data_IF_755425965574
#
_entry.id   IF_755425965574
#
_cell.length_a   1.000
_cell.length_b   1.000
_cell.length_c   1.000
_cell.angle_alpha   90.00
_cell.angle_beta   90.00
_cell.angle_gamma   90.00
#
_symmetry.space_group_name_H-M   'P 1'
#
loop_
_entity.id
_entity.type
_entity.pdbx_description
1 polymer ?
#
# COMPACT_ATOMS: atom_id res chain seq x y z
N UNK A 1 19.23 16.36 19.73
CA UNK A 1 18.85 16.42 18.54
C UNK A 1 18.86 14.78 17.82
N UNK A 2 17.97 14.29 17.50
CA UNK A 2 18.28 13.07 16.67
C UNK A 2 19.07 12.97 16.01
N UNK A 3 19.85 11.64 15.57
CA UNK A 3 20.80 11.47 15.14
C UNK A 3 20.50 11.18 13.67
N UNK A 4 21.12 12.05 12.36
CA UNK A 4 20.95 11.88 11.18
C UNK A 4 21.35 10.10 10.58
N UNK A 5 20.45 9.58 9.60
CA UNK A 5 20.34 8.46 9.29
C UNK A 5 20.55 8.36 7.54
N UNK A 6 19.65 9.29 7.16
CA UNK A 6 20.04 9.04 5.73
C UNK A 6 19.87 10.91 5.43
N UNK A 7 20.60 11.12 4.42
CA UNK A 7 20.55 12.24 3.34
C UNK A 7 20.80 12.49 2.25
N UNK A 8 19.76 13.22 1.73
CA UNK A 8 19.63 13.16 0.07
C UNK A 8 19.89 14.91 -0.42
N UNK A 9 20.86 14.87 -1.37
CA UNK A 9 21.11 16.84 -1.42
C UNK A 9 21.34 16.56 -3.03
N UNK A 10 20.52 17.48 -3.49
CA UNK A 10 20.38 18.05 -4.55
C UNK A 10 20.29 16.61 -5.74
N UNK A 11 19.45 15.61 -5.60
CA UNK A 11 19.30 14.80 -6.30
C UNK A 11 18.56 14.47 -7.21
N UNK A 12 18.90 14.59 -8.54
CA UNK A 12 18.10 14.49 -9.66
C UNK A 12 18.42 13.15 -10.21
N UNK A 13 16.96 12.69 -10.76
CA UNK A 13 16.84 11.07 -11.40
C UNK A 13 15.96 11.41 -12.75
N UNK A 14 16.47 10.45 -14.03
CA UNK A 14 16.36 10.61 -15.27
C UNK A 14 15.57 9.86 -15.36
N UNK A 15 14.58 9.58 -16.28
CA UNK A 15 13.78 8.10 -16.36
C UNK A 15 14.03 8.38 -17.91
N UNK A 16 14.37 7.23 -18.90
CA UNK A 16 14.27 7.54 -20.20
C UNK A 16 12.91 7.42 -21.07
N UNK A 17 11.65 8.01 -21.65
CA UNK A 17 10.67 7.92 -21.95
C UNK A 17 10.76 8.35 -23.68
N UNK A 18 10.36 6.98 -24.40
CA UNK A 18 10.65 7.37 -25.62
C UNK A 18 11.75 7.39 -26.16
N UNK A 19 13.26 7.33 -25.63
CA UNK A 19 14.17 7.23 -26.04
C UNK A 19 14.90 8.47 -25.69
N UNK A 20 14.14 9.55 -24.66
CA UNK A 20 14.54 10.80 -24.28
C UNK A 20 14.57 10.71 -22.94
N UNK A 21 16.15 11.36 -22.35
CA UNK A 21 15.98 11.34 -21.30
C UNK A 21 15.19 12.75 -20.58
N UNK A 22 14.56 12.50 -18.94
CA UNK A 22 13.71 13.10 -19.08
C UNK A 22 13.62 13.34 -17.15
N UNK A 23 14.21 14.79 -16.66
CA UNK A 23 14.22 14.68 -15.21
C UNK A 23 12.70 14.23 -14.52
N UNK A 24 12.72 13.26 -13.62
CA UNK A 24 11.41 12.82 -12.97
C UNK A 24 12.22 13.18 -11.29
N UNK A 25 13.11 13.53 -11.03
CA UNK A 25 13.56 13.93 -9.86
C UNK A 25 14.35 14.88 -10.12
N UNK A 26 13.95 16.38 -9.25
CA UNK A 26 14.85 17.30 -9.79
C UNK A 26 15.38 18.32 -8.63
N UNK A 27 15.69 17.65 -8.03
CA UNK A 27 17.40 18.67 -6.98
C UNK A 27 16.34 18.05 -5.59
N UNK A 28 15.97 17.23 -5.45
CA UNK A 28 15.30 16.98 -4.40
C UNK A 28 16.42 16.88 -3.44
N UNK A 29 15.94 17.32 -2.36
CA UNK A 29 16.76 17.35 -0.82
C UNK A 29 16.01 16.78 0.42
N UNK A 30 16.25 15.73 1.17
CA UNK A 30 15.48 14.54 2.37
C UNK A 30 16.54 14.34 3.90
N UNK A 31 16.58 14.97 4.71
CA UNK A 31 17.02 14.43 5.86
C UNK A 31 16.23 13.57 6.73
N UNK A 32 16.57 11.91 7.05
CA UNK A 32 16.03 11.39 7.99
C UNK A 32 16.68 10.90 8.99
N UNK A 33 16.54 11.30 10.24
CA UNK A 33 16.76 10.86 11.64
C UNK A 33 16.59 9.65 11.88
N UNK A 34 17.26 9.00 12.70
CA UNK A 34 16.96 7.61 13.38
C UNK A 34 15.49 7.09 14.47
N UNK A 35 15.24 6.62 13.82
CA UNK A 35 12.92 6.57 14.71
C UNK A 35 12.25 7.51 14.10
N UNK A 36 12.74 8.16 12.99
CA UNK A 36 11.97 9.44 12.12
C UNK A 36 10.95 8.28 11.20
N UNK A 37 10.08 8.68 11.11
CA UNK A 37 8.97 8.52 10.23
C UNK A 37 8.67 9.39 9.16
N UNK A 38 9.01 9.50 7.85
CA UNK A 38 8.64 10.43 6.95
C UNK A 38 7.76 9.99 5.62
N UNK A 39 6.49 10.24 5.19
CA UNK A 39 5.54 10.27 4.82
C UNK A 39 6.11 11.02 3.61
N UNK A 40 5.69 10.46 2.49
CA UNK A 40 6.19 10.94 0.69
C UNK A 40 4.40 10.86 -0.10
N UNK A 41 4.29 12.48 -0.23
CA UNK A 41 2.89 12.69 -0.86
C UNK A 41 3.14 12.95 -1.99
N UNK A 42 1.65 12.80 -2.59
CA UNK A 42 1.60 13.28 -4.16
C UNK A 42 1.08 12.83 -4.95
N UNK A 43 0.23 13.59 -6.04
CA UNK A 43 -0.48 12.45 -7.05
C UNK A 43 0.61 11.41 -7.36
N UNK A 44 -0.39 10.27 -8.57
CA UNK A 44 0.44 8.98 -9.22
C UNK A 44 1.90 10.02 -10.40
N UNK A 45 2.69 9.47 -10.59
CA UNK A 45 3.74 9.76 -11.42
C UNK A 45 4.47 11.21 -10.77
N UNK A 46 4.27 11.57 -9.39
CA UNK A 46 4.51 12.89 -9.17
C UNK A 46 6.69 12.61 -8.69
N UNK A 47 6.90 11.24 -8.62
CA UNK A 47 8.32 11.17 -8.50
C UNK A 47 9.01 10.12 -7.10
N UNK A 48 7.72 9.82 -6.25
CA UNK A 48 7.79 9.63 -4.71
C UNK A 48 8.57 8.13 -4.86
N UNK A 49 8.01 6.65 -5.28
CA UNK A 49 8.13 5.45 -5.35
C UNK A 49 9.94 6.04 -5.78
N UNK A 50 10.39 6.63 -7.13
CA UNK A 50 11.78 6.83 -7.62
C UNK A 50 12.94 7.49 -6.40
N UNK A 51 12.22 8.38 -5.71
CA UNK A 51 12.77 9.70 -4.76
C UNK A 51 13.02 8.37 -3.49
N UNK A 52 12.29 7.90 -2.85
CA UNK A 52 12.22 6.87 -1.94
C UNK A 52 13.06 5.60 -1.92
N UNK A 53 13.39 4.94 -3.68
CA UNK A 53 14.20 3.74 -3.69
C UNK A 53 15.69 4.01 -3.98
N UNK A 54 15.23 5.61 -4.26
CA UNK A 54 17.21 6.11 -4.04
C UNK A 54 17.98 5.68 -3.13
N UNK A 55 16.80 6.15 -1.96
CA UNK A 55 17.22 6.01 -0.05
C UNK A 55 18.20 4.87 0.25
N UNK A 56 17.85 3.70 -1.45
CA UNK A 56 18.67 2.37 -0.93
C UNK A 56 19.71 2.35 -2.10
N UNK A 57 20.11 3.06 -2.86
CA UNK A 57 21.50 3.27 -3.58
C UNK A 57 20.21 2.58 -4.67
N UNK A 58 19.51 2.63 -5.35
CA UNK A 58 18.20 1.46 -6.24
C UNK A 58 17.68 2.85 -7.12
N UNK A 59 17.71 2.81 -8.42
CA UNK A 59 17.18 3.02 -9.50
C UNK A 59 16.06 1.85 -10.07
N UNK A 60 14.56 2.41 -10.73
CA UNK A 60 14.01 1.35 -11.80
C UNK A 60 14.96 1.19 -13.33
N UNK A 61 14.78 -0.01 -13.52
CA UNK A 61 15.12 -0.06 -15.37
C UNK A 61 14.53 1.11 -15.60
N UNK A 62 15.52 1.86 -16.61
CA UNK A 62 15.33 2.95 -17.32
C UNK A 62 15.33 3.76 -16.63
N UNK A 63 15.36 4.06 -15.58
CA UNK A 63 15.95 5.25 -15.08
C UNK A 63 17.84 5.76 -14.38
N UNK A 64 18.27 6.96 -13.89
CA UNK A 64 19.05 7.11 -13.51
C UNK A 64 19.99 8.07 -12.98
N UNK A 65 20.50 8.26 -12.24
CA UNK A 65 21.08 9.32 -11.22
C UNK A 65 21.52 10.59 -11.76
N UNK A 66 21.58 11.32 -12.30
CA UNK A 66 22.54 12.10 -12.60
C UNK A 66 23.51 13.26 -11.78
N UNK A 67 22.73 13.52 -11.25
CA UNK A 67 23.77 14.28 -9.70
C UNK A 67 22.72 14.70 -8.58
N UNK A 68 23.51 15.33 -7.73
CA UNK A 68 23.09 14.74 -6.19
C UNK A 68 23.92 13.72 -4.97
N UNK A 69 23.99 13.78 -4.29
CA UNK A 69 24.84 12.66 -3.41
C UNK A 69 23.39 11.95 -2.03
N UNK A 70 23.44 10.94 -1.81
CA UNK A 70 22.76 10.17 -1.09
C UNK A 70 23.43 9.46 -0.18
N UNK A 71 23.48 9.77 1.27
CA UNK A 71 24.37 9.15 2.50
C UNK A 71 23.84 8.46 3.41
N UNK A 72 24.12 7.23 3.63
CA UNK A 72 23.13 6.31 4.65
C UNK A 72 24.31 6.60 6.10
N UNK A 73 24.24 7.48 6.96
CA UNK A 73 25.15 7.86 7.94
C UNK A 73 26.22 8.30 7.03
N UNK A 74 26.97 7.75 7.14
CA UNK A 74 28.69 8.37 6.64
C UNK A 74 28.96 7.73 5.24
N UNK A 75 28.32 6.79 4.98
CA UNK A 75 28.37 6.34 3.53
C UNK A 75 27.56 6.75 2.40
N UNK A 76 28.48 7.02 1.40
CA UNK A 76 27.98 7.24 0.06
C UNK A 76 27.19 6.48 -0.92
N UNK A 77 25.72 6.53 -1.34
CA UNK A 77 25.18 5.43 -1.94
C UNK A 77 25.14 5.55 -3.36
N UNK A 78 26.01 6.96 -4.12
CA UNK A 78 25.68 7.36 -5.69
C UNK A 78 27.03 6.34 -5.95
N UNK A 79 27.31 5.90 -6.82
CA UNK A 79 28.25 5.52 -7.34
C UNK A 79 29.18 4.44 -6.79
N UNK A 80 28.49 3.68 -5.65
CA UNK A 80 28.59 2.85 -4.68
C UNK A 80 28.65 1.06 -5.66
N UNK A 81 29.58 0.39 -5.74
CA UNK A 81 29.98 -1.06 -6.01
C UNK A 81 28.45 -1.31 -6.16
N UNK A 82 27.83 -2.43 -6.79
CA UNK A 82 27.18 -3.32 -6.60
C UNK A 82 27.17 -4.10 -5.70
N UNK A 83 28.65 -4.71 -5.46
CA UNK A 83 28.55 -5.81 -4.41
C UNK A 83 28.69 -4.88 -2.62
N UNK A 84 28.77 -3.67 -2.61
CA UNK A 84 28.45 -2.93 -0.99
C UNK A 84 27.03 -2.43 -1.62
N UNK A 85 26.09 -2.24 -2.59
CA UNK A 85 24.67 -1.86 -2.44
C UNK A 85 24.03 -3.19 -2.13
N UNK A 86 24.47 -4.70 -2.38
CA UNK A 86 24.26 -5.62 -2.12
C UNK A 86 24.21 -6.39 -0.82
N UNK A 87 24.96 -6.07 0.25
CA UNK A 87 25.60 -5.71 1.78
C UNK A 87 24.45 -4.82 2.43
N UNK A 88 24.18 -3.68 1.77
CA UNK A 88 23.54 -2.90 2.23
C UNK A 88 21.73 -3.34 2.37
N UNK A 89 21.33 -3.41 0.99
CA UNK A 89 19.89 -3.73 0.88
C UNK A 89 19.45 -5.12 1.33
N UNK A 90 18.65 -5.22 2.49
CA UNK A 90 17.96 -6.25 2.76
C UNK A 90 18.72 -6.45 4.54
N UNK A 91 19.34 -5.86 4.79
CA UNK A 91 20.46 -5.73 6.05
C UNK A 91 20.19 -4.52 6.70
N UNK A 92 20.51 -3.10 6.46
CA UNK A 92 20.54 -1.85 6.74
C UNK A 92 19.32 -0.97 6.40
N UNK A 93 19.34 -1.22 4.89
CA UNK A 93 17.95 -0.90 3.73
C UNK A 93 17.03 -1.92 3.77
N UNK A 94 15.77 -1.85 4.33
CA UNK A 94 14.83 -2.90 3.51
C UNK A 94 13.68 -1.99 2.77
N UNK A 95 13.21 -2.82 1.95
CA UNK A 95 11.87 -2.38 1.16
C UNK A 95 10.89 -3.15 0.82
N UNK A 96 9.75 -2.61 1.32
CA UNK A 96 8.35 -2.81 1.62
C UNK A 96 7.30 -2.97 0.26
N UNK A 97 7.21 -3.23 -0.52
CA UNK A 97 6.79 -3.15 -2.33
C UNK A 97 5.10 -3.19 -2.12
N UNK A 98 4.75 -2.62 -3.29
CA UNK A 98 3.40 -2.14 -3.15
C UNK A 98 2.39 -3.22 -3.29
N UNK A 99 2.46 -4.69 -4.01
CA UNK A 99 2.40 -5.91 -3.97
C UNK A 99 3.05 -6.87 -3.27
N UNK A 100 2.56 -7.19 -2.13
CA UNK A 100 3.53 -8.30 -1.46
C UNK A 100 2.76 -9.74 -2.67
N UNK A 101 1.80 -9.86 -3.27
CA UNK A 101 1.63 -10.84 -3.67
C UNK A 101 2.32 -10.87 -5.24
N UNK A 102 3.11 -9.77 -5.99
CA UNK A 102 3.90 -10.07 -6.84
C UNK A 102 5.04 -10.01 -6.14
N UNK A 103 5.54 -9.91 -4.82
CA UNK A 103 7.08 -9.71 -4.29
C UNK A 103 7.12 -11.17 -4.15
N UNK A 104 6.33 -12.31 -3.16
CA UNK A 104 6.73 -13.14 -3.00
C UNK A 104 6.60 -14.17 -4.06
N UNK A 105 7.42 -14.85 -4.14
CA UNK A 105 7.25 -16.37 -5.22
C UNK A 105 6.29 -17.35 -4.27
N UNK A 106 5.73 -17.59 -5.24
CA UNK A 106 4.09 -18.30 -5.09
C UNK A 106 4.80 -20.21 -4.54
N UNK A 107 5.80 -20.55 -5.44
CA UNK A 107 6.37 -21.83 -5.25
C UNK A 107 6.49 -22.21 -3.92
N UNK A 108 7.56 -20.95 -3.15
CA UNK A 108 8.03 -21.10 -1.52
C UNK A 108 7.09 -20.95 -0.65
N UNK A 109 7.16 -21.72 0.21
CA UNK A 109 6.46 -21.07 2.14
C UNK A 109 7.14 -19.83 2.69
N UNK A 110 6.43 -19.11 3.07
CA UNK A 110 5.97 -17.40 3.68
C UNK A 110 7.52 -17.69 4.55
N UNK A 111 7.95 -18.41 5.35
CA UNK A 111 9.32 -19.11 5.72
C UNK A 111 10.08 -19.49 5.41
N UNK A 112 10.56 -20.24 4.71
CA UNK A 112 11.36 -20.10 3.65
C UNK A 112 12.05 -18.71 2.88
N UNK A 113 10.99 -17.96 2.67
CA UNK A 113 11.49 -16.32 1.62
C UNK A 113 12.06 -15.56 3.01
N UNK A 114 11.22 -15.76 4.28
CA UNK A 114 11.62 -14.78 5.71
C UNK A 114 13.22 -15.29 5.81
N UNK A 115 13.44 -16.61 5.71
CA UNK A 115 15.04 -16.87 6.33
C UNK A 115 16.31 -16.90 5.44
N UNK A 116 15.66 -16.38 3.89
CA UNK A 116 16.90 -16.23 2.92
C UNK A 116 17.89 -15.07 3.31
N UNK A 117 17.25 -13.89 3.73
CA UNK A 117 18.04 -12.60 3.91
C UNK A 117 19.01 -12.86 5.15
N UNK A 118 18.35 -13.04 6.23
CA UNK A 118 18.73 -13.16 7.82
C UNK A 118 20.08 -14.20 7.05
N UNK A 119 20.14 -15.27 6.49
CA UNK A 119 21.27 -16.70 6.21
C UNK A 119 22.00 -16.03 5.51
N UNK A 120 22.04 -15.52 3.99
CA UNK A 120 22.46 -14.57 3.14
C UNK A 120 23.81 -13.35 3.27
N UNK A 121 22.95 -12.81 4.53
CA UNK A 121 24.09 -11.69 5.08
C UNK A 121 24.44 -12.33 6.12
N UNK A 122 23.96 -13.56 6.63
CA UNK A 122 25.20 -14.13 7.88
C UNK A 122 24.75 -13.61 8.76
N UNK A 123 23.45 -13.12 9.14
CA UNK A 123 23.07 -12.58 10.36
C UNK A 123 22.79 -13.81 10.99
N UNK A 124 22.12 -14.76 11.09
CA UNK A 124 21.78 -16.29 11.59
C UNK A 124 21.66 -17.22 10.75
N UNK A 125 21.87 -18.29 11.61
CA UNK A 125 21.23 -19.54 11.05
C UNK A 125 19.74 -19.95 10.66
N UNK A 126 19.37 -20.98 10.09
CA UNK A 126 18.44 -21.06 9.00
C UNK A 126 17.42 -21.55 10.22
N UNK A 127 17.73 -21.74 11.60
CA UNK A 127 16.80 -22.45 12.22
C UNK A 127 16.70 -21.57 13.46
N UNK A 128 17.30 -20.35 13.71
CA UNK A 128 17.59 -19.10 14.56
C UNK A 128 16.53 -18.17 13.53
N UNK A 129 16.32 -17.99 12.16
CA UNK A 129 16.08 -16.68 11.73
C UNK A 129 14.74 -17.17 11.16
N UNK A 130 14.25 -18.79 11.42
CA UNK A 130 12.96 -19.01 11.01
C UNK A 130 12.23 -19.06 12.80
N UNK A 131 12.65 -19.01 14.11
CA UNK A 131 12.15 -18.41 15.21
C UNK A 131 12.21 -17.07 15.45
N UNK A 132 12.85 -16.30 14.81
CA UNK A 132 13.06 -14.94 14.53
C UNK A 132 11.71 -14.65 13.58
N UNK A 133 11.08 -14.69 12.61
CA UNK A 133 10.13 -14.73 11.51
C UNK A 133 9.48 -14.73 12.46
N UNK A 134 9.08 -16.31 13.64
CA UNK A 134 7.62 -16.67 13.99
C UNK A 134 7.31 -15.51 15.23
N UNK A 135 8.39 -14.93 15.74
CA UNK A 135 8.44 -13.52 16.56
C UNK A 135 8.20 -12.35 15.72
N UNK A 136 8.34 -12.19 14.58
CA UNK A 136 8.07 -11.13 14.17
C UNK A 136 6.34 -11.33 13.48
N UNK A 137 5.95 -12.28 12.96
CA UNK A 137 4.59 -13.04 12.85
C UNK A 137 3.81 -12.50 14.04
N UNK A 138 4.03 -13.03 15.25
CA UNK A 138 3.34 -12.79 16.05
C UNK A 138 3.52 -10.90 16.74
N UNK A 139 4.57 -10.35 16.68
CA UNK A 139 4.07 -8.86 16.33
C UNK A 139 3.36 -8.14 15.60
N UNK A 140 3.85 -9.18 14.27
CA UNK A 140 2.79 -8.32 13.51
C UNK A 140 1.46 -8.94 13.67
N UNK A 141 0.73 -9.05 14.17
CA UNK A 141 -1.08 -10.02 14.68
C UNK A 141 -0.85 -10.86 13.56
N UNK A 142 -0.57 -11.73 12.90
CA UNK A 142 -0.71 -13.09 12.15
C UNK A 142 -1.10 -13.79 12.65
N UNK A 143 -2.49 -14.32 12.31
CA UNK A 143 -2.92 -14.97 13.09
C UNK A 143 -2.07 -16.90 12.96
N UNK A 144 -1.98 -17.76 13.96
CA UNK A 144 -0.90 -19.04 14.02
C UNK A 144 0.18 -18.55 13.70
N UNK A 145 0.63 -17.58 14.18
CA UNK A 145 2.38 -16.87 14.23
C UNK A 145 3.48 -18.41 14.12
N UNK A 146 2.98 -18.94 14.88
CA UNK A 146 3.96 -20.57 14.50
C UNK A 146 3.94 -21.31 13.45
N UNK A 147 2.54 -21.15 12.88
CA UNK A 147 2.31 -22.19 11.70
C UNK A 147 2.14 -21.38 10.20
N UNK A 148 1.46 -20.25 10.62
CA UNK A 148 1.68 -19.45 9.34
C UNK A 148 2.59 -19.26 8.10
N UNK A 149 3.76 -19.39 8.31
CA UNK A 149 5.26 -19.10 7.68
C UNK A 149 5.08 -20.76 7.34
N UNK A 150 4.57 -21.69 6.94
CA UNK A 150 4.33 -22.80 6.34
C UNK A 150 3.52 -22.90 5.43
N UNK A 151 2.40 -21.77 5.43
CA UNK A 151 1.39 -21.37 4.48
C UNK A 151 2.25 -20.93 2.95
N UNK A 152 1.89 -21.19 1.73
CA UNK A 152 2.21 -20.71 0.39
C UNK A 152 1.82 -19.71 0.30
N UNK A 153 2.21 -18.27 -0.61
CA UNK A 153 1.69 -16.92 -0.61
C UNK A 153 -0.43 -17.36 -0.97
N UNK A 154 -0.21 -18.01 -1.72
CA UNK A 154 -1.72 -18.24 -2.29
C UNK A 154 -3.04 -18.33 -1.00
N UNK A 155 -2.35 -19.13 0.05
CA UNK A 155 -2.90 -19.98 0.75
C UNK A 155 -3.56 -18.68 2.03
N UNK A 156 -2.79 -17.45 2.23
CA UNK A 156 -3.15 -16.36 3.00
C UNK A 156 -3.80 -15.11 2.49
N UNK A 157 -4.48 -14.37 2.81
CA UNK A 157 -5.36 -12.82 2.59
C UNK A 157 -4.29 -12.43 2.74
N UNK A 158 -4.39 -11.09 1.66
CA UNK A 158 -3.95 -9.97 1.29
C UNK A 158 -3.08 -9.06 2.04
N UNK A 159 -4.06 -9.00 3.30
CA UNK A 159 -3.22 -8.31 4.69
C UNK A 159 -2.15 -8.70 5.25
N UNK A 160 -2.81 -10.53 5.28
CA UNK A 160 -1.50 -11.79 5.99
C UNK A 160 0.02 -11.56 5.12
N UNK A 161 -0.63 -11.62 3.81
CA UNK A 161 0.39 -11.54 3.05
C UNK A 161 1.64 -10.04 2.95
N UNK A 162 0.59 -8.69 3.49
CA UNK A 162 1.42 -7.51 3.64
C UNK A 162 2.31 -7.69 5.10
N UNK A 163 1.65 -8.02 5.98
CA UNK A 163 2.21 -8.43 7.19
C UNK A 163 3.11 -9.31 7.21
N UNK A 164 3.22 -10.38 6.36
CA UNK A 164 4.61 -11.20 6.42
C UNK A 164 5.64 -10.76 5.61
N UNK A 165 5.25 -10.01 4.57
CA UNK A 165 6.45 -9.04 3.46
C UNK A 165 7.11 -8.02 4.31
N UNK A 166 6.16 -7.17 5.34
CA UNK A 166 7.02 -6.10 6.36
C UNK A 166 8.06 -6.92 7.80
N UNK A 167 7.16 -8.49 7.74
CA UNK A 167 7.90 -9.14 8.73
C UNK A 167 9.11 -9.70 8.19
N UNK A 168 9.37 -10.05 6.61
CA UNK A 168 10.46 -9.97 6.15
C UNK A 168 11.22 -9.08 5.69
N UNK A 169 11.01 -8.01 5.70
CA UNK A 169 11.71 -6.50 5.58
C UNK A 169 12.56 -6.35 6.89
N UNK A 170 12.31 -6.92 8.08
CA UNK A 170 12.36 -6.49 9.26
C UNK A 170 13.31 -7.88 10.14
N UNK A 171 12.86 -8.64 9.18
CA UNK A 171 14.21 -9.97 9.39
C UNK A 171 15.54 -9.27 9.74
N UNK A 172 16.61 -9.00 9.42
CA UNK A 172 17.86 -8.43 9.23
C UNK A 172 17.37 -7.21 10.31
N UNK A 173 17.11 -6.61 11.73
CA UNK A 173 17.00 -5.52 12.23
C UNK A 173 17.55 -4.19 11.58
N UNK A 174 16.63 -4.13 9.92
CA UNK A 174 17.37 -2.82 9.16
C UNK A 174 17.10 -1.40 10.19
N UNK A 175 17.81 -0.55 9.43
CA UNK A 175 17.97 0.98 10.44
C UNK A 175 17.07 2.25 9.57
N UNK A 176 16.85 1.46 8.09
CA UNK A 176 15.57 1.69 7.94
C UNK A 176 14.60 1.21 6.85
N UNK A 177 13.61 1.46 7.19
CA UNK A 177 12.63 0.88 5.99
C UNK A 177 11.61 1.64 4.82
N UNK A 178 11.90 1.36 3.60
CA UNK A 178 11.03 2.10 2.40
C UNK A 178 9.83 1.29 2.18
N UNK A 179 8.79 1.67 2.59
CA UNK A 179 7.44 1.45 2.38
C UNK A 179 6.32 2.16 1.36
N UNK A 180 6.66 1.14 0.33
CA UNK A 180 5.84 2.21 -1.02
C UNK A 180 4.55 1.48 -1.28
N UNK A 181 3.80 2.18 -1.01
CA UNK A 181 2.13 2.06 -0.79
C UNK A 181 1.39 0.52 -0.51
N UNK A 182 2.06 0.39 0.88
CA UNK A 182 1.94 -0.63 1.19
C UNK A 182 0.58 -1.56 1.65
N UNK A 183 -0.51 -0.61 1.70
CA UNK A 183 -1.72 -1.14 1.19
C UNK A 183 -3.02 -0.39 0.71
N UNK A 184 -2.29 -0.62 -0.70
CA UNK A 184 -3.42 0.50 -1.80
C UNK A 184 -4.41 -0.97 -1.62
N UNK A 185 -3.52 -2.15 -2.05
CA UNK A 185 -4.49 -3.51 -2.23
C UNK A 185 -4.85 -4.10 -1.50
N UNK A 186 -5.46 -3.44 -0.25
CA UNK A 186 -6.09 -3.65 1.13
C UNK A 186 -7.25 -3.15 0.92
N UNK A 187 -8.64 -3.73 1.67
CA UNK A 187 -9.82 -3.12 2.08
C UNK A 187 -9.25 -2.17 3.53
N UNK A 188 -10.07 -1.22 3.52
CA UNK A 188 -9.93 0.13 4.51
C UNK A 188 -10.16 -0.90 5.46
N UNK A 189 -10.93 -1.82 6.43
CA UNK A 189 -10.61 -1.88 7.48
C UNK A 189 -9.20 -3.04 7.85
N UNK A 190 -8.77 -3.66 7.31
CA UNK A 190 -7.66 -4.24 6.79
C UNK A 190 -6.38 -3.23 6.62
N UNK A 191 -6.35 -2.18 6.22
CA UNK A 191 -6.01 -1.24 6.08
C UNK A 191 -5.13 -0.34 7.25
N UNK A 192 -5.97 0.12 8.27
CA UNK A 192 -6.16 0.72 9.47
C UNK A 192 -5.40 -0.63 10.57
N UNK A 193 -5.98 -1.73 10.16
CA UNK A 193 -5.40 -2.57 11.15
C UNK A 193 -3.82 -3.39 10.46
N UNK A 194 -3.61 -3.39 9.67
CA UNK A 194 -2.16 -3.26 9.16
C UNK A 194 -1.16 -2.03 9.54
N UNK A 195 -1.49 -0.64 9.29
CA UNK A 195 -0.65 0.16 9.21
C UNK A 195 -0.34 0.61 11.16
N UNK A 196 -1.72 -0.19 12.10
CA UNK A 196 -1.12 0.44 12.99
C UNK A 196 -0.32 -0.69 13.83
N UNK A 197 -0.39 -1.75 13.18
CA UNK A 197 0.40 -2.67 13.52
C UNK A 197 2.08 -2.59 12.87
N UNK A 198 2.01 -2.22 11.51
CA UNK A 198 3.57 -1.43 10.89
C UNK A 198 4.17 -0.70 12.17
N UNK A 199 3.38 0.64 12.50
CA UNK A 199 3.92 1.57 12.90
C UNK A 199 4.40 1.36 14.52
N UNK A 200 3.89 0.36 15.07
CA UNK A 200 4.01 -0.10 16.77
C UNK A 200 5.69 -0.97 16.28
N UNK A 201 5.73 -1.65 15.24
CA UNK A 201 7.03 -2.55 14.96
C UNK A 201 8.19 -1.79 15.04
N UNK A 202 7.71 -0.82 14.31
CA UNK A 202 8.41 0.23 13.46
C UNK A 202 9.32 1.13 14.67
N UNK A 203 8.11 1.47 15.36
CA UNK A 203 8.99 2.55 16.58
C UNK A 203 9.06 1.26 17.60
N UNK A 204 8.88 0.40 17.73
CA UNK A 204 9.09 -0.34 19.01
C UNK A 204 10.57 -0.66 18.82
N UNK A 205 11.01 -0.85 17.76
CA UNK A 205 12.80 -1.05 17.11
C UNK A 205 13.39 0.59 17.05
N UNK A 206 12.79 1.52 17.25
CA UNK A 206 13.81 2.74 16.70
C UNK A 206 14.16 2.75 15.11
N UNK A 207 13.53 1.75 14.67
CA UNK A 207 13.58 2.30 12.71
C UNK A 207 13.17 3.11 12.56
N UNK A 208 13.70 3.85 11.65
CA UNK A 208 13.42 5.21 10.56
C UNK A 208 12.74 4.39 9.26
N UNK A 209 12.09 5.44 9.03
CA UNK A 209 11.03 4.84 7.78
C UNK A 209 10.76 6.05 7.07
N UNK A 210 10.41 5.92 5.64
CA UNK A 210 9.77 6.48 4.15
C UNK A 210 8.69 5.89 4.07
N UNK A 211 7.47 6.60 4.39
CA UNK A 211 6.14 6.05 4.09
C UNK A 211 5.83 6.91 2.73
N UNK A 212 5.65 5.54 1.79
CA UNK A 212 4.97 6.64 0.04
C UNK A 212 3.51 5.96 -0.09
N UNK A 213 3.11 7.18 0.06
CA UNK A 213 1.38 6.80 -0.77
C UNK A 213 0.87 8.10 -0.93
N UNK A 214 -0.62 8.00 -1.63
CA UNK A 214 -1.77 8.59 -1.85
C UNK A 214 -2.34 9.44 -0.82
N UNK A 215 -2.73 8.31 -0.04
CA UNK A 215 -3.37 8.28 1.08
C UNK A 215 -3.19 9.26 2.26
N UNK A 216 -3.67 10.55 2.14
CA UNK A 216 -3.32 11.22 3.60
C UNK A 216 -3.58 10.91 5.08
N UNK A 217 -4.96 10.11 5.01
CA UNK A 217 -5.19 9.36 5.95
C UNK A 217 -4.10 8.59 7.11
N UNK A 218 -3.45 7.73 6.18
CA UNK A 218 -2.61 6.55 6.42
C UNK A 218 -1.62 7.61 6.74
N UNK A 219 -0.90 8.53 6.11
CA UNK A 219 0.32 9.46 6.71
C UNK A 219 0.31 10.21 8.13
N UNK A 220 -1.32 10.81 8.13
CA UNK A 220 -1.37 11.15 9.19
C UNK A 220 -1.57 10.73 10.55
N UNK A 221 -1.58 9.47 10.65
CA UNK A 221 -1.40 8.53 11.60
C UNK A 221 0.06 8.11 11.80
N UNK A 222 0.47 7.97 11.24
CA UNK A 222 2.54 7.47 10.73
C UNK A 222 2.89 8.67 10.82
N UNK A 223 3.60 9.23 9.98
CA UNK A 223 4.60 10.12 10.12
C UNK A 223 4.55 11.39 11.04
N UNK A 224 5.59 11.33 11.00
CA UNK A 224 6.32 12.53 12.22
C UNK A 224 6.56 13.69 11.33
N UNK A 225 6.81 13.87 9.89
CA UNK A 225 7.28 14.81 8.83
C UNK A 225 6.65 14.23 7.62
N UNK A 226 5.94 15.29 6.85
CA UNK A 226 5.32 15.02 5.18
C UNK A 226 5.89 15.84 4.48
N UNK A 227 6.54 15.30 3.40
CA UNK A 227 7.03 15.75 1.98
C UNK A 227 5.72 15.45 0.86
N UNK A 228 6.02 16.76 0.51
CA UNK A 228 4.19 17.24 -0.74
C UNK A 228 5.23 16.83 -2.36
N UNK A 229 5.20 15.91 -3.00
CA UNK A 229 5.84 15.83 -3.89
C UNK A 229 4.87 16.25 -5.51
N UNK A 230 5.01 16.62 -6.00
CA UNK A 230 4.37 17.47 -7.56
C UNK A 230 5.57 17.24 -9.04
N UNK A 231 5.15 16.26 -9.81
CA UNK A 231 5.91 16.36 -10.72
C UNK A 231 8.12 16.43 -10.80
N UNK A 232 8.34 15.73 -9.89
CA UNK A 232 9.29 15.72 -9.57
C UNK A 232 10.13 16.83 -8.65
N UNK A 233 9.35 18.03 -8.36
CA UNK A 233 9.61 19.14 -7.37
C UNK A 233 9.19 18.79 -5.90
N UNK A 234 10.11 19.04 -4.90
CA UNK A 234 9.10 19.11 -3.28
C UNK A 234 8.02 20.73 -3.33
N UNK A 235 7.13 20.80 -3.59
CA UNK A 235 6.00 21.40 -2.90
C UNK A 235 6.08 22.25 -1.96
N UNK A 236 6.06 21.13 -1.03
CA UNK A 236 5.82 22.01 0.62
C UNK A 236 6.45 20.43 1.65
N UNK A 237 6.90 21.04 2.64
CA UNK A 237 7.65 19.80 3.57
C UNK A 237 7.54 20.77 5.35
N UNK A 238 6.64 19.75 6.33
CA UNK A 238 6.27 19.77 7.37
C UNK A 238 6.73 18.64 8.26
N UNK A 239 5.94 19.60 9.43
CA UNK A 239 5.65 18.70 10.77
C UNK A 239 4.16 17.72 9.98
N UNK A 240 4.05 16.38 10.59
CA UNK A 240 2.62 16.22 9.88
C UNK A 240 1.77 16.65 10.20
N UNK A 241 1.52 17.13 11.44
CA UNK A 241 0.22 17.55 12.06
C UNK A 241 0.65 19.36 11.06
N UNK A 242 1.09 20.34 11.67
CA UNK A 242 1.26 21.53 11.34
C UNK A 242 0.61 21.38 9.88
N UNK A 243 1.40 20.82 8.73
CA UNK A 243 1.35 20.58 7.35
C UNK A 243 -0.44 20.59 7.19
N UNK A 244 -0.83 18.98 8.09
CA UNK A 244 -2.48 18.74 7.41
C UNK A 244 -3.69 19.52 8.01
N UNK A 245 -3.47 20.46 9.36
CA UNK A 245 -3.66 21.67 10.17
C UNK A 245 -3.65 22.87 9.43
N UNK A 246 -2.92 23.08 8.37
CA UNK A 246 -2.38 24.78 7.46
C UNK A 246 -1.72 24.33 6.77
N UNK A 247 -1.93 23.66 5.74
CA UNK A 247 -0.94 24.00 4.44
C UNK A 247 -1.25 25.12 3.97
N UNK A 248 0.24 25.91 3.16
CA UNK A 248 0.99 26.59 3.02
C UNK A 248 0.11 27.04 1.41
N UNK A 249 0.64 25.62 0.85
CA UNK A 249 0.51 25.61 -0.28
C UNK A 249 -0.95 25.37 -1.39
N UNK A 250 -0.93 25.74 -2.53
CA UNK A 250 -2.51 25.76 -2.28
C UNK A 250 -2.41 24.18 -2.57
N UNK A 251 -1.62 23.53 -3.92
CA UNK A 251 -1.67 22.30 -4.40
C UNK A 251 -1.56 20.84 -3.02
N UNK A 252 -1.15 21.37 -2.06
CA UNK A 252 -1.76 20.73 -0.94
C UNK A 252 -2.66 21.36 -0.04
N UNK A 253 -3.50 21.88 0.06
CA UNK A 253 -4.87 22.44 0.00
C UNK A 253 -5.57 21.72 -0.88
N UNK A 254 -5.16 21.57 -1.92
CA UNK A 254 -6.52 21.00 -2.83
C UNK A 254 -6.28 19.08 -2.57
N UNK A 255 -5.04 18.61 -2.52
CA UNK A 255 -4.70 17.11 -1.88
C UNK A 255 -5.63 17.06 -1.05
N UNK A 256 -5.78 17.86 0.12
CA UNK A 256 -6.27 17.69 1.35
C UNK A 256 -7.75 17.88 1.75
N UNK A 257 -8.36 18.73 0.14
CA UNK A 257 -9.83 19.08 0.14
C UNK A 257 -10.60 17.74 -0.71
N UNK A 258 -9.91 17.12 -1.39
CA UNK A 258 -10.63 15.99 -1.99
C UNK A 258 -11.08 15.46 -0.96
N UNK A 259 -10.64 14.99 0.30
CA UNK A 259 -11.40 14.11 1.21
C UNK A 259 -12.54 15.30 2.06
N UNK A 260 -13.02 16.17 1.82
CA UNK A 260 -13.99 17.05 2.23
C UNK A 260 -15.25 17.38 1.30
N UNK A 261 -15.52 16.65 0.21
CA UNK A 261 -16.75 16.58 -0.65
C UNK A 261 -17.43 16.61 0.30
N UNK A 262 -17.87 17.95 1.07
CA UNK A 262 -19.35 17.45 1.50
C UNK A 262 -20.59 16.71 0.44
N UNK A 263 -21.37 16.18 0.63
CA UNK A 263 -22.85 16.00 -0.34
C UNK A 263 -23.10 17.97 -0.67
N UNK A 264 -22.95 18.11 -1.99
CA UNK A 264 -24.10 18.66 -2.08
C UNK A 264 -25.34 18.21 -2.27
N UNK A 265 -26.34 18.55 -0.82
CA UNK A 265 -27.81 18.38 -0.91
C UNK A 265 -28.57 19.00 -2.23
N UNK A 266 -28.17 18.09 -3.22
CA UNK A 266 -29.09 18.05 -5.09
C UNK A 266 -30.46 18.54 -4.18
N UNK A 267 -30.97 19.39 -4.73
CA UNK A 267 -32.90 19.10 -4.33
C UNK A 267 -33.32 18.31 -4.99
N UNK A 268 -34.14 17.66 -3.99
CA UNK A 268 -35.27 17.21 -4.52
C UNK A 268 -36.18 16.93 -5.66
N UNK A 269 -35.75 16.46 -6.43
CA UNK A 269 -36.43 16.36 -8.07
C UNK A 269 -36.76 14.25 -7.81
N UNK A 270 -38.00 14.32 -8.36
CA UNK A 270 -38.65 12.69 -8.10
C UNK A 270 -37.52 11.59 -8.68
N UNK A 271 -37.56 10.89 -7.95
CA UNK A 271 -36.50 10.20 -7.80
C UNK A 271 -36.61 8.95 -8.88
N UNK A 272 -36.08 9.00 -10.18
CA UNK A 272 -36.17 7.58 -10.75
C UNK A 272 -35.02 6.78 -10.48
N UNK A 273 -35.76 5.39 -9.74
CA UNK A 273 -34.91 4.78 -9.99
C UNK A 273 -34.50 3.52 -10.65
N UNK A 274 -33.21 3.32 -10.93
CA UNK A 274 -32.38 2.87 -12.22
C UNK A 274 -32.20 1.62 -11.67
N UNK A 275 -31.58 1.23 -10.84
CA UNK A 275 -31.66 0.14 -10.42
C UNK A 275 -31.57 -0.37 -8.96
N UNK A 276 -32.67 -1.73 -8.95
CA UNK A 276 -33.53 -2.02 -7.60
C UNK A 276 -33.08 -3.25 -7.20
N UNK A 277 -32.39 -3.63 -6.30
CA UNK A 277 -31.98 -5.00 -6.10
C UNK A 277 -32.71 -5.47 -5.03
N UNK A 278 -33.87 -6.56 -5.09
CA UNK A 278 -34.67 -6.53 -4.11
C UNK A 278 -34.45 -7.84 -3.18
N UNK A 279 -34.30 -8.28 -2.06
CA UNK A 279 -34.42 -9.52 -0.94
C UNK A 279 -33.45 -10.47 -1.79
N UNK A 280 -32.10 -9.83 -2.46
CA UNK A 280 -31.32 -10.67 -3.51
C UNK A 280 -30.33 -11.79 -2.39
N UNK A 281 -30.59 -13.02 -2.17
CA UNK A 281 -29.40 -14.06 -1.84
C UNK A 281 -29.12 -14.95 -3.05
N UNK A 282 -28.17 -15.23 -2.71
CA UNK A 282 -26.91 -16.33 -3.88
C UNK A 282 -25.51 -16.91 -2.96
N UNK A 283 -25.31 -18.09 -3.91
CA UNK A 283 -23.76 -18.64 -3.34
C UNK A 283 -23.39 -19.26 -4.39
N UNK A 284 -22.19 -19.32 -4.23
CA UNK A 284 -21.61 -20.04 -5.89
C UNK A 284 -21.98 -21.51 -6.15
N UNK A 285 -21.82 -22.12 -6.97
CA UNK A 285 -21.89 -23.44 -7.44
C UNK A 285 -20.92 -24.44 -6.73
N UNK A 286 -21.35 -24.97 -6.13
CA UNK A 286 -20.79 -26.18 -5.11
C UNK A 286 -20.16 -25.25 -3.91
N UNK A 287 -20.78 -24.06 -3.59
CA UNK A 287 -20.57 -23.56 -2.61
C UNK A 287 -21.69 -24.50 -1.24
N UNK A 288 -21.68 -24.46 -0.20
CA UNK A 288 -22.25 -24.84 0.87
C UNK A 288 -23.07 -23.46 1.69
N UNK A 289 -22.51 -22.43 1.84
CA UNK A 289 -22.52 -21.33 2.57
C UNK A 289 -23.27 -19.96 1.21
N UNK A 290 -24.42 -19.27 2.00
CA UNK A 290 -24.62 -18.45 1.53
C UNK A 290 -23.67 -16.98 1.27
N UNK A 291 -22.89 -16.47 0.25
CA UNK A 291 -22.51 -15.17 0.41
C UNK A 291 -23.00 -14.02 0.17
N UNK A 292 -24.33 -13.84 -0.30
CA UNK A 292 -25.03 -12.91 -0.73
C UNK A 292 -26.67 -13.23 0.53
N UNK A 293 -27.15 -12.31 1.45
CA UNK A 293 -27.82 -12.91 2.04
C UNK A 293 -28.86 -11.61 2.68
N UNK A 294 -30.08 -11.93 1.64
CA UNK A 294 -31.06 -10.89 1.57
C UNK A 294 -30.75 -9.41 1.62
N UNK A 295 -29.78 -9.49 0.35
CA UNK A 295 -29.41 -8.00 -0.20
C UNK A 295 -30.44 -7.61 -0.52
N UNK A 296 -30.76 -5.87 -0.19
CA UNK A 296 -31.51 -4.79 -0.98
C UNK A 296 -30.85 -3.36 -1.06
N UNK A 297 -31.13 -3.03 -1.99
CA UNK A 297 -30.31 -1.91 -2.90
C UNK A 297 -31.03 -1.11 -3.81
N UNK A 298 -30.90 0.43 -3.64
CA UNK A 298 -31.48 1.16 -5.13
C UNK A 298 -30.50 2.02 -5.25
N UNK A 299 -30.71 2.52 -6.55
CA UNK A 299 -29.49 3.27 -7.30
C UNK A 299 -30.52 4.37 -7.94
N UNK A 300 -30.13 5.64 -7.83
CA UNK A 300 -31.22 6.16 -8.45
C UNK A 300 -30.31 7.36 -9.54
N UNK A 301 -31.14 7.76 -10.66
CA UNK A 301 -30.42 8.70 -11.69
C UNK A 301 -29.68 9.08 -11.02
N UNK A 302 -28.71 9.42 -11.80
CA UNK A 302 -27.13 10.54 -11.47
C UNK A 302 -26.70 10.64 -10.20
N UNK A 303 -27.46 9.56 -9.83
CA UNK A 303 -26.77 8.84 -7.89
C UNK A 303 -25.41 7.97 -8.24
N UNK A 304 -24.75 8.08 -7.72
CA UNK A 304 -23.83 6.81 -7.14
C UNK A 304 -23.77 6.28 -5.80
N UNK A 305 -23.91 4.55 -5.73
CA UNK A 305 -24.06 4.16 -5.23
C UNK A 305 -22.70 2.88 -4.38
N UNK A 306 -21.64 3.52 -3.30
CA UNK A 306 -20.69 2.90 -3.27
C UNK A 306 -20.81 1.59 -2.55
N UNK A 307 -20.36 0.52 -2.78
CA UNK A 307 -20.60 -1.07 -1.84
C UNK A 307 -18.69 -1.13 -0.90
N UNK A 308 -18.96 -1.08 0.26
CA UNK A 308 -18.25 -0.85 0.85
C UNK A 308 -17.93 -1.99 1.88
N UNK A 309 -17.03 -2.53 2.39
CA UNK A 309 -16.49 -3.61 3.11
C UNK A 309 -15.35 -4.27 3.05
N UNK A 310 -15.12 -5.64 4.36
CA UNK A 310 -14.05 -6.21 4.07
C UNK A 310 -13.64 -6.79 2.98
N UNK A 311 -12.37 -7.77 2.81
CA UNK A 311 -12.35 -8.58 1.71
C UNK A 311 -13.15 -10.04 2.08
N UNK A 312 -13.96 -10.68 1.06
CA UNK A 312 -14.59 -11.97 1.35
C UNK A 312 -16.18 -11.13 1.57
N UNK A 313 -16.45 -10.12 2.04
CA UNK A 313 -18.07 -9.75 2.18
C UNK A 313 -19.24 -9.70 1.45
N UNK A 314 -18.65 -10.07 0.02
CA UNK A 314 -19.32 -10.63 -1.30
C UNK A 314 -19.68 -9.31 -2.10
N UNK A 315 -18.89 -8.04 -2.30
CA UNK A 315 -19.28 -6.98 -2.92
C UNK A 315 -18.59 -7.39 -4.45
N UNK A 316 -18.27 -8.31 -5.11
CA UNK A 316 -17.90 -8.65 -5.78
C UNK A 316 -19.29 -9.25 -6.76
N UNK A 317 -19.84 -10.83 -5.80
CA UNK A 317 -20.47 -11.51 -5.85
C UNK A 317 -22.18 -10.65 -6.01
N UNK A 318 -22.08 -9.47 -5.25
CA UNK A 318 -22.94 -8.72 -5.64
C UNK A 318 -23.28 -8.23 -7.22
N UNK A 319 -21.84 -7.59 -7.45
CA UNK A 319 -21.92 -7.51 -9.04
C UNK A 319 -21.81 -8.29 -9.81
N UNK A 320 -21.53 -9.48 -9.89
CA UNK A 320 -21.59 -10.95 -10.56
C UNK A 320 -23.37 -10.71 -10.44
N UNK A 321 -24.53 -10.39 -9.70
CA UNK A 321 -25.25 -10.71 -9.20
C UNK A 321 -26.00 -9.84 -10.16
N UNK A 322 -25.87 -8.81 -10.04
CA UNK A 322 -26.45 -7.46 -10.78
C UNK A 322 -26.29 -7.87 -12.09
N UNK A 323 -25.15 -7.96 -12.91
CA UNK A 323 -25.04 -8.73 -13.96
C UNK A 323 -25.07 -10.06 -14.23
N UNK A 324 -25.58 -10.58 -14.04
CA UNK A 324 -26.27 -11.73 -14.27
C UNK A 324 -25.10 -12.71 -14.58
N UNK A 325 -24.04 -12.44 -13.72
CA UNK A 325 -22.61 -13.67 -13.96
C UNK A 325 -23.09 -14.88 -13.17
N UNK A 326 -23.43 -14.22 -12.14
CA UNK A 326 -23.74 -15.06 -11.20
C UNK A 326 -25.40 -15.19 -10.74
N UNK A 327 -26.29 -16.11 -11.10
CA UNK A 327 -28.11 -15.96 -10.94
C UNK A 327 -27.93 -16.55 -9.40
N UNK A 328 -28.76 -15.46 -8.75
CA UNK A 328 -29.55 -15.09 -7.29
C UNK A 328 -30.71 -16.88 -7.41
N UNK A 329 -30.35 -17.34 -6.27
CA UNK A 329 -31.27 -18.42 -5.82
C UNK A 329 -32.77 -17.98 -5.19
N UNK A 330 -32.41 -16.46 -4.92
CA UNK A 330 -33.70 -15.44 -4.43
C UNK A 330 -33.50 -14.19 -4.42
N UNK A 331 -35.06 -13.45 -4.55
CA UNK A 331 -34.79 -12.12 -4.76
C UNK A 331 -34.76 -11.75 -6.42
N UNK A 332 -34.63 -10.73 -6.82
CA UNK A 332 -34.54 -10.10 -8.12
C UNK A 332 -33.86 -8.85 -8.58
N UNK A 333 -33.73 -8.58 -9.39
CA UNK A 333 -33.04 -7.66 -10.03
C UNK A 333 -33.70 -6.48 -11.08
N UNK A 334 -33.79 -5.58 -10.89
CA UNK A 334 -34.48 -4.89 -11.43
C UNK A 334 -33.80 -3.21 -12.24
N UNK A 335 -34.08 -3.28 -13.59
CA UNK A 335 -33.80 -2.08 -14.14
C UNK A 335 -34.10 -1.36 -15.17
N UNK A 336 -34.15 -0.04 -15.14
CA UNK A 336 -35.47 0.87 -15.53
C UNK A 336 -36.43 0.11 -15.63
N UNK A 337 -37.17 0.25 -13.99
CA UNK A 337 -38.30 -0.83 -14.51
C UNK A 337 -38.83 -2.44 -14.88
N UNK A 338 -37.58 -2.60 -15.47
CA UNK A 338 -37.73 -4.00 -15.98
C UNK A 338 -37.12 -5.10 -14.84
N UNK A 339 -37.69 -6.46 -14.80
CA UNK A 339 -37.21 -7.62 -14.35
C UNK A 339 -36.03 -7.80 -15.46
N UNK A 340 -34.61 -7.78 -14.48
CA UNK A 340 -33.99 -8.59 -15.69
C UNK A 340 -34.02 -10.21 -15.49
N UNK A 341 -33.55 -11.02 -16.35
CA UNK A 341 -33.70 -12.47 -16.07
C UNK A 341 -31.57 -12.71 -15.64
N UNK A 342 -32.44 -13.98 -14.03
CA UNK A 342 -31.40 -14.09 -13.44
C UNK A 342 -30.06 -14.31 -13.75
N UNK A 343 -29.91 -14.86 -15.10
CA UNK A 343 -29.00 -15.30 -16.27
C UNK A 343 -28.77 -14.52 -17.56
N UNK A 344 -27.61 -13.95 -17.22
CA UNK A 344 -26.41 -12.95 -18.26
C UNK A 344 -26.93 -13.87 -19.86
N UNK A 345 -27.30 -14.88 -20.09
CA UNK A 345 -27.77 -15.26 -21.39
C UNK A 345 -29.15 -15.37 -21.77
N UNK A 346 -29.92 -15.19 -20.91
CA UNK A 346 -31.61 -14.83 -20.73
C UNK A 346 -31.77 -13.44 -21.08
N UNK A 347 -30.77 -12.57 -20.90
CA UNK A 347 -30.88 -10.54 -21.01
C UNK A 347 -30.28 -10.65 -21.98
N UNK A 348 -31.65 -10.53 -23.22
CA UNK A 348 -31.80 -10.24 -24.89
C UNK A 348 -31.44 -8.56 -24.85
#
# INVERSE_FOLDING_TARGET
>A
MSELLLSMHDLVIEADIDGKWKPIVKGLNMNLHKGEIIGLIGESGAGKSTFGLAGMGYTKPGCRIVSGSIRLEDEELVGASPARLREIRGNSVSYVAQSAAAAFNPAHRLIDQFVEAPVQHGKMRSEDAARRGQDLYRQLDLPDPDNIGNRFPHQVSGGQLQRAMTAMAMGCDPRLIIFDEPTTALDVTTQIEVLSTIKEAVRARGVAAIYITHDLAVVAQLADRIMVLRYGDLIEEGDARSLLENPQQEYTRRLLAVRSLREEKGASQREDTVLEVSNVSARYPRADEDVLKDISIRVQKGKTVAVVGESGSGKSTLARVITGLLPPFQGNVRFCDEVLSPALANRG
#
